data_IF_201401051605
#
_entry.id   IF_201401051605
#
_cell.length_a   1.000
_cell.length_b   1.000
_cell.length_c   1.000
_cell.angle_alpha   90.00
_cell.angle_beta   90.00
_cell.angle_gamma   90.00
#
_symmetry.space_group_name_H-M   'P 1'
#
loop_
_entity.id
_entity.type
_entity.pdbx_description
1 polymer ?
#
# COMPACT_ATOMS: atom_id res chain seq x y z
N UNK A 1 -9.26 -24.63 9.19
CA UNK A 1 -9.33 -23.73 8.08
C UNK A 1 -8.47 -22.43 8.96
N UNK A 2 -7.21 -21.95 8.60
CA UNK A 2 -7.14 -21.04 9.35
C UNK A 2 -7.35 -19.66 8.35
N UNK A 3 -7.80 -18.35 9.07
CA UNK A 3 -8.38 -17.03 8.58
C UNK A 3 -7.38 -15.88 8.58
N UNK A 4 -6.97 -15.03 7.85
CA UNK A 4 -6.47 -13.86 7.98
C UNK A 4 -7.65 -13.12 8.02
N UNK A 5 -8.41 -12.44 9.33
CA UNK A 5 -9.47 -11.04 8.97
C UNK A 5 -9.10 -9.86 9.37
N UNK A 6 -9.52 -8.81 7.94
CA UNK A 6 -9.25 -7.31 8.67
C UNK A 6 -10.02 -6.78 8.81
N UNK A 7 -10.38 -6.42 10.29
CA UNK A 7 -12.00 -5.51 10.34
C UNK A 7 -11.79 -4.15 10.25
N UNK A 8 -11.84 -3.62 8.52
CA UNK A 8 -11.78 -2.46 8.09
C UNK A 8 -12.99 -1.13 8.48
N UNK A 9 -14.02 -1.12 9.53
CA UNK A 9 -14.69 -0.79 10.17
C UNK A 9 -14.04 1.01 10.74
N UNK A 10 -12.88 0.83 10.93
CA UNK A 10 -12.17 1.81 11.36
C UNK A 10 -11.37 2.99 9.88
N UNK A 11 -11.46 2.16 8.75
CA UNK A 11 -10.49 2.36 7.35
C UNK A 11 -9.51 1.60 7.27
N UNK A 12 -8.55 1.34 6.38
CA UNK A 12 -7.49 1.09 6.34
C UNK A 12 -6.47 1.92 5.49
N UNK A 13 -5.21 2.01 6.11
CA UNK A 13 -3.93 3.02 5.32
C UNK A 13 -2.70 1.78 5.03
N UNK A 14 -1.75 1.76 4.28
CA UNK A 14 -1.09 0.41 4.23
C UNK A 14 -0.12 0.89 5.10
N UNK A 15 0.34 1.58 6.16
CA UNK A 15 0.80 1.24 6.84
C UNK A 15 0.27 0.68 8.58
N UNK A 16 -0.98 1.02 8.43
CA UNK A 16 -1.86 0.18 9.49
C UNK A 16 -2.03 -1.30 8.64
N UNK A 17 -2.13 -1.39 7.53
CA UNK A 17 -1.78 -3.03 7.10
C UNK A 17 -1.01 -3.89 6.89
N UNK A 18 0.37 -3.11 7.13
CA UNK A 18 1.82 -3.63 7.40
C UNK A 18 2.13 -3.62 8.81
N UNK A 19 1.59 -2.45 9.56
CA UNK A 19 1.77 -3.02 11.13
C UNK A 19 0.96 -4.13 11.55
N UNK A 20 -0.20 -4.03 11.45
CA UNK A 20 -1.24 -5.51 11.79
C UNK A 20 -0.72 -7.18 11.22
N UNK A 21 -0.34 -7.21 9.69
CA UNK A 21 0.27 -8.06 9.52
C UNK A 21 1.64 -8.49 10.11
N UNK A 22 2.39 -7.45 10.21
CA UNK A 22 3.83 -7.67 10.75
C UNK A 22 3.75 -8.10 12.09
N UNK A 23 2.62 -7.51 13.30
CA UNK A 23 2.19 -8.23 14.09
C UNK A 23 1.29 -9.16 14.35
N UNK A 24 0.45 -9.35 14.03
CA UNK A 24 -0.14 -11.18 13.96
C UNK A 24 1.23 -12.01 13.05
N UNK A 25 2.14 -11.91 12.27
CA UNK A 25 3.08 -12.81 11.75
C UNK A 25 3.97 -13.55 13.07
N UNK A 26 4.17 -12.55 13.74
CA UNK A 26 5.25 -13.14 15.00
C UNK A 26 6.60 -12.73 14.72
N UNK A 27 6.84 -12.45 13.20
CA UNK A 27 7.73 -11.73 12.69
C UNK A 27 8.18 -10.20 12.82
N UNK A 28 7.57 -9.43 13.69
CA UNK A 28 7.55 -8.42 13.68
C UNK A 28 9.37 -7.51 13.40
N UNK A 29 10.09 -8.19 14.19
CA UNK A 29 11.22 -8.12 14.42
C UNK A 29 12.33 -8.13 13.16
N UNK A 30 11.81 -9.34 12.63
CA UNK A 30 12.53 -9.51 11.25
C UNK A 30 12.30 -8.70 9.85
N UNK A 31 11.20 -8.66 10.37
CA UNK A 31 10.39 -7.75 9.22
C UNK A 31 10.56 -5.92 9.43
N UNK A 32 10.64 -5.54 10.29
CA UNK A 32 11.01 -4.25 10.40
C UNK A 32 12.89 -3.94 10.32
N UNK A 33 13.64 -4.97 10.70
CA UNK A 33 14.89 -5.17 10.07
C UNK A 33 15.04 -5.06 8.64
N UNK A 34 14.55 -5.76 7.90
CA UNK A 34 14.48 -6.17 6.63
C UNK A 34 13.73 -4.58 5.63
N UNK A 35 12.70 -3.22 6.22
CA UNK A 35 12.69 -2.38 6.23
C UNK A 35 13.76 -1.61 6.43
N UNK A 36 14.27 -1.42 7.38
CA UNK A 36 15.38 -0.57 7.46
C UNK A 36 16.95 -0.90 6.93
N UNK A 37 17.45 -2.42 6.87
CA UNK A 37 18.19 -2.41 5.90
C UNK A 37 17.83 -1.83 4.55
N UNK A 38 16.39 -1.89 3.81
CA UNK A 38 16.25 -1.29 2.54
C UNK A 38 16.16 -0.12 2.36
N UNK A 39 15.91 0.38 3.46
CA UNK A 39 16.06 1.78 3.59
C UNK A 39 17.12 2.90 3.90
N UNK A 40 17.83 1.87 3.93
CA UNK A 40 19.79 2.43 4.52
C UNK A 40 20.47 2.03 3.32
N UNK A 41 20.20 0.83 2.82
CA UNK A 41 21.04 0.32 1.72
C UNK A 41 20.17 0.27 0.20
N UNK A 42 18.78 1.02 0.47
CA UNK A 42 18.40 1.02 -0.98
C UNK A 42 17.78 -0.38 -1.03
N UNK A 43 16.95 -0.57 -1.90
CA UNK A 43 15.19 -1.81 -1.87
C UNK A 43 16.38 -2.62 -2.50
N UNK A 44 17.36 -2.10 -3.71
CA UNK A 44 18.31 -3.17 -4.57
C UNK A 44 19.01 -3.33 -4.15
N UNK A 45 19.45 -2.88 -3.12
CA UNK A 45 20.98 -3.44 -1.88
C UNK A 45 22.26 -2.82 -3.20
N UNK A 46 22.27 -1.32 -3.67
CA UNK A 46 23.07 -1.29 -4.01
C UNK A 46 23.55 0.26 -3.49
N UNK A 47 24.93 0.12 -3.16
CA UNK A 47 25.70 0.69 -1.89
C UNK A 47 25.42 2.50 -2.42
N UNK A 48 24.95 3.70 -2.14
CA UNK A 48 24.60 4.69 -2.63
C UNK A 48 26.43 5.94 -3.16
N UNK A 49 26.89 5.33 -4.49
CA UNK A 49 27.45 6.05 -4.73
C UNK A 49 27.39 6.84 -6.24
N UNK A 50 26.72 7.73 -5.97
CA UNK A 50 26.30 8.58 -7.75
C UNK A 50 25.19 8.32 -7.90
N UNK A 51 24.57 9.15 -8.61
CA UNK A 51 23.50 9.54 -9.48
C UNK A 51 23.74 8.65 -10.01
N UNK A 52 22.89 7.53 -10.59
CA UNK A 52 22.60 6.91 -12.01
C UNK A 52 22.34 5.37 -11.76
N UNK A 53 22.04 4.90 -12.71
CA UNK A 53 21.34 3.68 -13.52
C UNK A 53 21.13 2.27 -12.50
N UNK A 54 19.83 2.74 -11.68
CA UNK A 54 19.60 1.38 -12.29
C UNK A 54 17.96 1.33 -12.87
N UNK A 55 18.81 0.21 -13.93
CA UNK A 55 17.82 0.07 -15.68
C UNK A 55 18.23 1.24 -16.26
N UNK A 56 18.96 0.25 -17.11
CA UNK A 56 20.04 1.00 -18.41
C UNK A 56 18.97 1.39 -19.50
N UNK A 57 19.07 2.22 -20.43
CA UNK A 57 18.50 2.60 -22.14
C UNK A 57 18.44 3.89 -22.76
N UNK A 58 19.86 4.10 -23.00
CA UNK A 58 19.74 5.21 -24.11
C UNK A 58 19.00 6.30 -25.02
N UNK A 59 20.12 6.90 -24.83
CA UNK A 59 20.29 8.07 -25.25
C UNK A 59 20.57 9.25 -25.23
N UNK A 60 21.80 9.76 -25.98
CA UNK A 60 22.24 10.82 -26.12
C UNK A 60 22.02 12.00 -26.96
N UNK A 61 22.44 13.19 -26.30
CA UNK A 61 22.76 14.41 -26.85
C UNK A 61 22.39 15.97 -26.06
N UNK A 62 23.46 16.66 -25.83
CA UNK A 62 23.81 18.18 -26.48
C UNK A 62 23.84 18.99 -25.97
N UNK A 63 24.71 19.36 -24.98
CA UNK A 63 25.02 20.58 -24.76
C UNK A 63 24.07 22.11 -24.27
N UNK A 64 24.21 22.43 -23.36
CA UNK A 64 24.52 24.18 -23.59
C UNK A 64 23.73 24.90 -23.00
N UNK A 65 23.43 25.69 -21.59
CA UNK A 65 22.44 26.53 -21.32
C UNK A 65 22.64 26.79 -19.57
N UNK A 66 23.33 28.10 -19.17
CA UNK A 66 22.96 28.34 -17.34
C UNK A 66 21.70 28.87 -17.58
N UNK A 67 21.48 28.47 -15.87
CA UNK A 67 21.21 29.60 -14.51
C UNK A 67 20.27 29.01 -14.29
N UNK A 68 20.28 29.09 -12.52
CA UNK A 68 19.37 29.55 -11.47
C UNK A 68 19.19 28.27 -11.03
N UNK A 69 19.39 28.48 -9.35
CA UNK A 69 19.41 27.76 -8.75
C UNK A 69 17.65 28.02 -7.97
N UNK A 70 16.85 26.85 -7.85
CA UNK A 70 16.17 27.12 -6.98
C UNK A 70 15.72 25.88 -6.68
N UNK A 71 16.07 25.50 -5.17
CA UNK A 71 16.41 24.40 -4.27
C UNK A 71 14.51 24.48 -4.34
N UNK A 72 13.81 23.54 -4.83
CA UNK A 72 12.39 23.09 -4.76
C UNK A 72 13.02 21.52 -4.89
N UNK A 73 12.55 20.59 -3.95
CA UNK A 73 12.60 19.85 -3.52
C UNK A 73 11.52 19.05 -4.52
N UNK A 74 12.15 18.82 -5.68
CA UNK A 74 11.43 17.81 -6.84
C UNK A 74 11.66 16.43 -6.77
N UNK A 75 10.06 16.04 -5.65
CA UNK A 75 9.46 15.11 -5.66
C UNK A 75 10.27 13.70 -6.79
N UNK A 76 10.90 13.40 -7.08
CA UNK A 76 11.37 12.36 -8.51
C UNK A 76 9.79 11.84 -8.64
N UNK A 77 8.85 11.62 -9.20
CA UNK A 77 7.81 11.22 -9.41
C UNK A 77 8.91 9.64 -10.39
N UNK A 78 7.96 8.56 -10.09
CA UNK A 78 8.33 7.33 -10.84
C UNK A 78 7.84 6.79 -11.44
N UNK A 79 7.58 6.20 -12.88
CA UNK A 79 6.64 5.56 -13.93
C UNK A 79 6.50 3.88 -13.52
N UNK A 80 5.91 3.70 -13.48
CA UNK A 80 5.05 2.15 -13.03
C UNK A 80 5.97 1.20 -13.66
N UNK A 81 6.68 0.97 -14.84
CA UNK A 81 7.97 -0.04 -15.11
C UNK A 81 9.08 0.57 -14.47
N UNK A 82 9.04 1.61 -13.61
CA UNK A 82 10.29 1.59 -12.87
C UNK A 82 10.23 0.96 -11.85
N UNK A 83 9.22 1.42 -11.23
CA UNK A 83 8.28 0.44 -10.02
C UNK A 83 8.89 -0.98 -9.64
N UNK A 84 8.05 -1.49 -10.95
CA UNK A 84 7.76 -2.93 -10.98
C UNK A 84 9.77 -3.43 -11.19
N UNK A 85 10.83 -2.39 -11.77
CA UNK A 85 11.87 -3.01 -11.84
C UNK A 85 12.60 -3.23 -10.37
N UNK A 86 12.23 -2.12 -9.54
CA UNK A 86 12.48 -1.72 -8.26
C UNK A 86 12.14 -3.07 -7.25
N UNK A 87 10.73 -3.42 -7.28
CA UNK A 87 9.82 -4.61 -6.97
C UNK A 87 10.76 -6.01 -7.10
N UNK A 88 10.78 -6.15 -8.83
CA UNK A 88 11.53 -7.15 -8.96
C UNK A 88 13.06 -7.76 -8.66
N UNK A 89 13.57 -6.45 -8.43
CA UNK A 89 15.42 -6.20 -8.18
C UNK A 89 15.31 -6.68 -6.45
N UNK A 90 14.66 -6.27 -5.82
CA UNK A 90 14.35 -6.01 -4.04
C UNK A 90 14.89 -7.22 -3.76
N UNK A 91 15.48 -6.94 -1.98
CA UNK A 91 15.76 -8.34 -1.82
C UNK A 91 15.16 -8.40 -0.91
N UNK A 92 13.45 -8.71 -0.96
CA UNK A 92 12.39 -9.08 -0.33
C UNK A 92 11.99 -10.91 -1.10
N UNK A 93 11.47 -11.43 0.05
CA UNK A 93 11.12 -12.83 -0.96
C UNK A 93 10.66 -13.12 -2.00
N UNK A 94 10.40 -13.42 -2.75
CA UNK A 94 9.38 -13.69 -3.99
C UNK A 94 8.04 -13.23 -3.79
N UNK A 95 7.26 -14.33 -2.64
CA UNK A 95 6.37 -14.20 -1.81
C UNK A 95 5.54 -12.47 -2.09
N UNK A 96 6.69 -11.37 -0.93
CA UNK A 96 6.25 -10.00 -1.02
C UNK A 96 6.26 -9.05 -2.25
N UNK A 97 7.11 -10.16 -3.34
CA UNK A 97 7.67 -9.30 -4.60
C UNK A 97 6.49 -9.40 -5.50
N UNK A 98 5.48 -10.81 -5.39
CA UNK A 98 4.34 -11.06 -5.87
C UNK A 98 3.39 -10.35 -5.78
N UNK A 99 3.03 -9.84 -4.26
CA UNK A 99 1.99 -8.97 -3.59
C UNK A 99 2.49 -7.98 -3.95
N UNK A 100 2.99 -7.48 -3.70
CA UNK A 100 3.77 -5.30 -4.21
C UNK A 100 3.54 -5.27 -5.45
N UNK A 101 4.07 -6.35 -6.32
CA UNK A 101 3.38 -6.26 -7.75
C UNK A 101 2.03 -6.03 -7.96
N UNK A 102 1.32 -7.25 -7.19
CA UNK A 102 -0.23 -6.94 -7.29
C UNK A 102 -0.54 -5.29 -6.70
N UNK A 103 -0.29 -5.02 -5.52
CA UNK A 103 -0.37 -3.75 -4.92
C UNK A 103 -0.02 -2.85 -5.98
N UNK A 104 1.17 -2.76 -6.76
CA UNK A 104 1.30 -1.62 -7.94
C UNK A 104 0.12 -1.74 -8.85
N UNK A 105 -0.25 -2.68 -9.35
CA UNK A 105 -1.00 -3.14 -10.84
C UNK A 105 -2.17 -2.06 -10.29
N UNK A 106 -2.42 -2.49 -9.02
CA UNK A 106 -3.92 -1.88 -8.90
C UNK A 106 -3.93 -0.32 -8.68
N UNK A 107 -2.70 0.38 -8.08
CA UNK A 107 -2.63 1.30 -8.12
C UNK A 107 -2.51 2.14 -9.61
N UNK A 108 -1.17 1.39 -10.15
CA UNK A 108 -1.24 2.23 -11.68
C UNK A 108 -2.42 2.43 -12.54
N UNK A 109 -3.08 1.41 -12.58
CA UNK A 109 -4.68 1.19 -13.31
C UNK A 109 -5.41 2.29 -12.50
N UNK A 110 -5.54 2.71 -10.97
CA UNK A 110 -6.12 3.68 -9.94
C UNK A 110 -5.67 5.19 -10.67
N UNK A 111 -4.66 5.72 -10.52
CA UNK A 111 -3.60 6.49 -11.22
C UNK A 111 -3.92 6.80 -12.55
N UNK A 112 -3.94 5.62 -13.44
CA UNK A 112 -3.72 5.89 -15.28
C UNK A 112 -5.48 6.54 -15.43
N UNK A 113 -6.15 6.17 -14.76
CA UNK A 113 -7.84 6.22 -14.75
C UNK A 113 -7.72 7.80 -14.13
N UNK A 114 -7.42 7.86 -12.89
CA UNK A 114 -7.89 9.19 -12.39
C UNK A 114 -6.86 10.38 -13.54
N UNK A 115 -5.83 9.93 -13.54
CA UNK A 115 -4.88 11.18 -14.26
C UNK A 115 -5.39 11.18 -15.81
N UNK A 116 -5.94 10.13 -16.90
CA UNK A 116 -6.28 10.11 -17.94
C UNK A 116 -5.04 9.56 -18.90
N UNK A 117 -4.41 8.65 -18.35
CA UNK A 117 -2.84 8.52 -18.60
C UNK A 117 -3.02 6.74 -19.26
N UNK A 118 -2.22 6.27 -19.83
CA UNK A 118 -2.32 4.93 -19.99
C UNK A 118 -1.13 4.03 -18.92
N UNK A 119 -1.26 2.79 -18.66
CA UNK A 119 -0.30 1.64 -17.63
C UNK A 119 1.52 2.40 -18.18
N UNK A 120 1.59 2.86 -19.56
CA UNK A 120 3.03 3.04 -20.21
C UNK A 120 3.42 4.34 -19.75
N UNK A 121 2.36 5.32 -19.49
CA UNK A 121 2.61 6.67 -19.49
C UNK A 121 2.42 7.02 -17.52
N UNK A 122 1.94 6.80 -17.19
CA UNK A 122 1.29 6.68 -15.31
C UNK A 122 2.45 7.10 -14.94
N UNK A 123 2.68 7.75 -13.39
CA UNK A 123 3.28 8.27 -13.19
C UNK A 123 3.12 8.59 -11.86
N UNK A 124 4.17 7.93 -10.58
CA UNK A 124 3.37 7.52 -9.35
C UNK A 124 4.49 8.91 -8.61
N UNK A 125 3.47 9.87 -7.96
CA UNK A 125 4.30 10.90 -6.88
C UNK A 125 4.68 10.50 -5.49
N UNK A 126 3.49 10.13 -4.73
CA UNK A 126 3.89 10.01 -3.15
C UNK A 126 3.95 8.48 -3.00
N UNK A 127 2.85 7.62 -3.86
CA UNK A 127 3.05 6.10 -3.37
C UNK A 127 4.39 5.37 -4.72
N UNK A 128 4.76 6.52 -5.52
CA UNK A 128 6.16 6.01 -6.22
C UNK A 128 7.31 5.97 -5.44
N UNK A 129 7.28 6.64 -3.81
CA UNK A 129 8.76 6.71 -3.18
C UNK A 129 8.56 5.65 -2.46
N UNK A 130 10.25 5.37 -1.76
CA UNK A 130 10.92 4.31 -1.32
C UNK A 130 10.06 3.08 -0.20
N UNK A 131 9.29 4.36 0.40
CA UNK A 131 8.92 4.06 1.48
C UNK A 131 7.63 3.64 0.89
N UNK A 132 6.58 3.73 0.20
CA UNK A 132 5.42 3.31 0.09
C UNK A 132 5.81 1.65 -0.70
N UNK A 133 6.78 1.52 -1.61
CA UNK A 133 7.77 0.33 -2.04
C UNK A 133 8.07 -0.38 -1.35
N UNK A 134 8.36 -0.17 0.04
CA UNK A 134 9.23 -0.87 0.98
C UNK A 134 7.92 -1.50 1.80
N UNK A 135 7.04 -0.34 1.78
CA UNK A 135 6.01 -0.81 2.96
C UNK A 135 5.25 -2.02 2.30
N UNK A 136 4.92 -1.48 0.83
CA UNK A 136 4.09 -2.88 0.01
C UNK A 136 4.58 -4.20 -0.02
N UNK A 137 6.10 -4.32 -0.32
CA UNK A 137 6.94 -5.43 0.28
C UNK A 137 6.93 -6.19 1.67
N UNK A 138 6.95 -5.29 2.41
CA UNK A 138 7.02 -5.52 4.01
C UNK A 138 5.56 -6.18 4.12
N UNK A 139 4.16 -5.67 3.86
CA UNK A 139 3.23 -6.72 3.84
C UNK A 139 3.03 -7.58 3.14
N UNK A 140 3.57 -8.11 2.31
CA UNK A 140 3.72 -9.35 1.46
C UNK A 140 4.46 -10.26 2.32
N UNK A 141 5.51 -9.68 2.79
CA UNK A 141 6.53 -10.50 3.77
C UNK A 141 5.85 -10.74 5.16
N UNK A 142 5.36 -9.99 5.44
CA UNK A 142 4.32 -10.18 6.72
C UNK A 142 3.67 -11.15 6.44
N UNK A 143 2.28 -10.82 5.56
CA UNK A 143 1.41 -11.98 4.95
C UNK A 143 1.91 -13.11 4.69
N UNK A 144 3.23 -13.51 4.23
CA UNK A 144 3.46 -14.92 3.92
C UNK A 144 3.95 -15.66 5.09
N UNK A 145 3.89 -14.62 6.21
CA UNK A 145 4.77 -15.57 7.72
C UNK A 145 2.97 -16.34 8.10
N UNK A 146 2.29 -15.95 7.73
CA UNK A 146 0.82 -15.91 8.91
C UNK A 146 0.24 -17.11 8.36
N UNK A 147 0.84 -17.99 6.85
CA UNK A 147 0.78 -19.03 6.34
C UNK A 147 -1.49 -19.01 6.95
N UNK A 148 -1.66 -18.43 5.92
CA UNK A 148 -3.50 -18.66 6.22
C UNK A 148 -4.06 -19.57 5.03
N UNK A 149 -4.98 -20.48 5.07
CA UNK A 149 -5.79 -20.86 4.12
C UNK A 149 -6.62 -19.73 3.19
N UNK A 150 -6.84 -18.36 4.07
CA UNK A 150 -7.89 -17.55 3.16
C UNK A 150 -7.89 -16.15 3.91
N UNK A 151 -7.71 -15.11 3.05
CA UNK A 151 -7.58 -13.45 3.37
C UNK A 151 -9.32 -12.73 3.77
N UNK A 152 -9.70 -12.67 4.51
CA UNK A 152 -11.05 -12.26 4.40
C UNK A 152 -10.98 -10.56 4.95
N UNK A 153 -11.70 -9.69 4.05
CA UNK A 153 -12.32 -8.42 4.95
C UNK A 153 -13.87 -8.25 5.13
N UNK A 154 -13.64 -7.44 6.18
CA UNK A 154 -15.33 -6.66 6.69
C UNK A 154 -15.39 -5.65 4.99
N UNK A 155 -16.69 -5.10 5.57
CA UNK A 155 -17.25 -3.74 5.64
C UNK A 155 -16.29 -2.75 5.56
N UNK A 156 -15.61 -1.99 4.45
CA UNK A 156 -14.80 -0.77 4.28
C UNK A 156 -15.64 0.33 4.60
N UNK A 157 -14.93 0.75 5.75
CA UNK A 157 -15.42 2.40 6.30
C UNK A 157 -14.71 3.36 5.77
N UNK A 158 -15.57 4.79 4.84
CA UNK A 158 -14.24 5.43 4.52
C UNK A 158 -15.27 6.92 5.11
N UNK A 159 -14.41 7.71 5.48
CA UNK A 159 -14.82 9.30 5.58
C UNK A 159 -15.43 10.17 4.62
N UNK A 160 -15.65 11.23 5.34
CA UNK A 160 -16.11 12.10 3.71
C UNK A 160 -15.51 13.61 4.12
N UNK A 161 -15.99 14.45 3.25
CA UNK A 161 -15.29 16.22 3.72
C UNK A 161 -13.99 16.14 2.72
N UNK A 162 -13.12 16.40 2.90
CA UNK A 162 -12.05 17.00 1.88
C UNK A 162 -10.79 16.77 2.70
N UNK A 163 -9.42 16.14 1.99
CA UNK A 163 -8.40 16.43 2.50
C UNK A 163 -7.46 17.50 1.78
N UNK A 164 -6.30 17.71 2.29
CA UNK A 164 -5.19 18.51 1.55
C UNK A 164 -4.09 17.79 1.51
N UNK A 165 -3.49 17.15 0.37
CA UNK A 165 -2.64 16.73 -0.47
C UNK A 165 -1.83 17.51 -1.93
N UNK A 166 -0.74 16.69 -2.15
CA UNK A 166 -0.24 17.41 -3.46
C UNK A 166 -0.57 18.43 -4.77
N UNK A 167 -2.01 17.27 -5.08
CA UNK A 167 -2.94 17.86 -5.62
C UNK A 167 -3.90 19.06 -5.05
N UNK A 168 -3.59 19.36 -4.12
CA UNK A 168 -3.92 20.55 -3.25
C UNK A 168 -5.52 20.16 -2.33
N UNK A 169 -6.55 20.62 -2.26
CA UNK A 169 -7.95 19.87 -1.64
C UNK A 169 -8.72 19.19 -2.24
N UNK A 170 -8.86 17.77 -1.80
CA UNK A 170 -9.82 16.93 -3.02
C UNK A 170 -10.78 16.31 -1.88
N UNK A 171 -11.66 15.98 -2.34
CA UNK A 171 -12.61 15.14 -1.52
C UNK A 171 -12.40 13.93 -1.23
N UNK A 172 -12.82 13.13 -0.27
CA UNK A 172 -13.12 12.02 0.35
C UNK A 172 -14.43 11.15 -0.12
N UNK A 173 -14.52 10.02 -0.38
CA UNK A 173 -13.45 9.13 -0.95
C UNK A 173 -12.66 9.65 -1.99
N UNK A 174 -11.09 9.87 -1.75
CA UNK A 174 -10.16 10.13 -2.18
C UNK A 174 -10.38 9.59 -4.27
N UNK A 175 -10.37 10.57 -5.29
CA UNK A 175 -10.55 9.97 -6.37
C UNK A 175 -9.55 8.52 -6.82
N UNK A 176 -8.57 8.56 -6.35
CA UNK A 176 -7.89 7.03 -6.59
C UNK A 176 -8.51 6.05 -5.96
N UNK A 177 -9.03 5.90 -4.18
CA UNK A 177 -9.81 5.24 -4.14
C UNK A 177 -11.23 5.01 -4.76
N UNK A 178 -11.48 5.95 -5.31
CA UNK A 178 -12.71 5.74 -5.99
C UNK A 178 -12.83 5.08 -7.35
N UNK A 179 -11.40 5.12 -8.31
CA UNK A 179 -11.16 4.53 -8.99
C UNK A 179 -10.65 2.98 -8.80
N UNK A 180 -10.08 2.59 -7.72
CA UNK A 180 -9.82 1.46 -7.20
C UNK A 180 -11.06 0.67 -6.56
N UNK A 181 -12.22 0.87 -6.05
CA UNK A 181 -13.11 0.36 -5.74
C UNK A 181 -14.19 -0.01 -6.86
N UNK A 182 -13.89 0.66 -7.96
CA UNK A 182 -14.45 -0.30 -9.30
C UNK A 182 -14.09 -1.81 -9.69
N UNK A 183 -12.59 -2.18 -9.16
CA UNK A 183 -12.04 -2.79 -9.39
C UNK A 183 -12.14 -4.23 -8.36
N UNK A 184 -13.21 -3.60 -7.42
CA UNK A 184 -13.71 -4.82 -6.35
C UNK A 184 -14.60 -5.14 -6.04
N UNK A 185 -14.82 -6.29 -5.04
CA UNK A 185 -16.45 -6.63 -4.86
C UNK A 185 -16.48 -6.40 -3.35
N UNK A 186 -15.58 -5.32 -2.78
CA UNK A 186 -15.60 -4.77 -1.42
C UNK A 186 -17.22 -4.10 -0.81
N UNK A 187 -17.69 -4.38 0.41
CA UNK A 187 -18.90 -3.53 0.64
C UNK A 187 -18.19 -2.15 1.18
N UNK A 188 -18.18 -1.10 0.66
CA UNK A 188 -17.96 0.65 1.35
C UNK A 188 -19.33 1.28 2.10
N UNK A 189 -18.76 1.39 3.05
CA UNK A 189 -19.84 2.59 3.67
C UNK A 189 -19.23 3.49 4.04
N UNK A 190 -19.77 4.29 4.13
CA UNK A 190 -19.28 5.96 4.78
C UNK A 190 -19.69 6.30 6.12
N UNK A 191 -18.46 6.60 6.88
CA UNK A 191 -18.49 6.97 7.98
C UNK A 191 -18.68 8.78 8.62
N UNK A 192 -19.32 8.85 9.97
CA UNK A 192 -19.28 10.30 10.09
C UNK A 192 -18.09 11.08 10.67
N UNK A 193 -16.94 10.50 9.56
CA UNK A 193 -15.42 11.20 9.88
C UNK A 193 -15.35 12.04 8.84
N UNK A 194 -14.90 13.92 9.33
CA UNK A 194 -14.67 14.40 8.34
C UNK A 194 -12.86 14.39 7.75
N UNK A 195 -12.57 13.61 7.50
CA UNK A 195 -11.40 12.93 6.94
C UNK A 195 -11.61 11.48 6.13
N UNK A 196 -10.23 11.43 5.47
CA UNK A 196 -9.51 10.07 4.53
C UNK A 196 -9.50 9.29 5.93
N UNK A 197 -10.40 8.17 5.60
CA UNK A 197 -9.90 6.64 6.56
C UNK A 197 -9.05 5.78 5.58
N UNK A 198 -9.64 5.97 4.25
CA UNK A 198 -8.90 4.84 3.57
C UNK A 198 -8.52 5.14 1.83
N UNK A 199 -7.02 5.01 2.60
CA UNK A 199 -6.11 5.54 1.49
C UNK A 199 -5.97 4.56 0.20
N UNK A 200 -5.52 4.54 -1.02
CA UNK A 200 -4.62 4.24 -1.85
C UNK A 200 -4.01 3.20 -1.65
N UNK A 201 -2.96 3.15 -1.28
CA UNK A 201 -2.05 2.26 -0.50
C UNK A 201 -2.74 0.99 0.18
N UNK A 202 -3.75 1.29 1.13
CA UNK A 202 -4.67 0.57 2.06
C UNK A 202 -5.55 -0.13 1.47
N UNK A 203 -6.37 0.33 -0.04
CA UNK A 203 -7.20 -0.23 -0.07
C UNK A 203 -6.66 -0.91 -1.30
N UNK A 204 -5.69 -0.76 -2.29
CA UNK A 204 -4.95 -1.85 -3.28
C UNK A 204 -3.98 -2.41 -2.57
N UNK A 205 -3.35 -2.36 -1.01
CA UNK A 205 -2.80 -3.00 0.02
C UNK A 205 -3.84 -4.66 -0.02
N UNK A 206 -5.12 -4.33 0.55
CA UNK A 206 -5.94 -5.29 0.82
C UNK A 206 -6.38 -6.18 -0.46
N UNK A 207 -6.80 -5.87 -1.57
CA UNK A 207 -6.44 -6.08 -3.14
C UNK A 207 -5.51 -7.08 -3.60
N UNK A 208 -4.42 -6.66 -3.10
CA UNK A 208 -2.87 -7.05 -3.61
C UNK A 208 -2.14 -8.43 -2.42
N UNK A 209 -2.62 -9.01 -1.47
CA UNK A 209 -2.98 -9.85 -1.01
C UNK A 209 -3.98 -10.76 -1.15
N UNK A 210 -4.69 -9.93 -1.89
CA UNK A 210 -5.81 -11.56 -2.02
C UNK A 210 -6.50 -11.36 -1.20
N UNK A 211 -7.04 -10.31 -0.06
CA UNK A 211 -8.13 -10.19 0.72
C UNK A 211 -9.31 -10.36 -0.18
N UNK A 212 -10.52 -10.97 0.49
CA UNK A 212 -11.78 -11.50 -0.16
C UNK A 212 -13.04 -11.14 0.78
N UNK A 213 -14.11 -9.93 0.27
CA UNK A 213 -15.44 -9.68 1.50
C UNK A 213 -15.59 -11.24 1.89
N UNK A 214 -16.07 -10.65 3.36
CA UNK A 214 -16.69 -11.89 3.93
C UNK A 214 -18.44 -11.90 3.58
N UNK A 215 -18.91 -12.88 3.33
CA UNK A 215 -20.53 -13.26 2.75
C UNK A 215 -20.90 -12.18 3.20
N UNK A 216 -22.85 -12.45 2.57
CA UNK A 216 -23.33 -11.31 3.12
C UNK A 216 -24.12 -11.76 4.26
N UNK A 217 -23.86 -11.24 6.02
CA UNK A 217 -24.66 -11.65 6.67
C UNK A 217 -23.96 -13.06 7.40
N UNK A 218 -22.69 -12.80 7.38
CA UNK A 218 -21.78 -13.79 8.16
C UNK A 218 -21.12 -13.08 8.84
N UNK A 219 -20.80 -13.47 10.29
CA UNK A 219 -20.18 -12.74 11.13
C UNK A 219 -18.98 -13.96 11.59
N UNK A 220 -17.81 -13.61 11.34
CA UNK A 220 -16.67 -14.23 11.03
C UNK A 220 -16.23 -14.71 12.90
N UNK A 221 -16.07 -13.13 13.44
CA UNK A 221 -15.82 -13.12 15.13
C UNK A 221 -17.14 -14.02 15.40
N UNK A 222 -18.04 -13.83 15.23
CA UNK A 222 -18.64 -15.22 15.96
C UNK A 222 -19.02 -16.29 16.02
N UNK A 223 -18.56 -16.75 14.93
CA UNK A 223 -18.46 -18.31 14.00
C UNK A 223 -17.47 -19.13 13.95
N UNK A 224 -16.22 -18.17 14.42
CA UNK A 224 -14.57 -18.72 14.56
C UNK A 224 -13.89 -18.55 16.00
N UNK A 225 -13.27 -19.51 16.20
CA UNK A 225 -12.07 -18.72 16.96
C UNK A 225 -11.11 -18.04 16.90
N UNK A 226 -11.29 -17.06 18.24
CA UNK A 226 -10.02 -15.97 17.75
C UNK A 226 -8.66 -16.65 18.31
N UNK A 227 -7.79 -16.68 17.36
CA UNK A 227 -6.40 -17.32 18.12
C UNK A 227 -5.48 -16.52 18.57
N UNK A 228 -5.34 -15.19 17.46
CA UNK A 228 -4.54 -13.95 17.43
C UNK A 228 -5.11 -12.57 16.75
N UNK A 229 -5.12 -11.65 17.68
CA UNK A 229 -6.15 -10.39 17.52
C UNK A 229 -5.01 -9.02 18.00
N UNK A 230 -4.93 -7.66 16.95
CA UNK A 230 -3.99 -6.83 17.15
C UNK A 230 -5.38 -5.51 16.38
N UNK A 231 -4.26 -4.53 16.88
CA UNK A 231 -5.24 -2.86 16.36
C UNK A 231 -3.52 -2.36 16.07
N UNK A 232 -3.63 -1.52 14.43
CA UNK A 232 -2.79 -0.59 14.02
C UNK A 232 -2.94 0.44 13.43
N UNK A 233 -2.92 1.77 15.00
CA UNK A 233 -2.90 2.78 13.93
C UNK A 233 -2.45 3.66 12.96
N UNK A 234 -3.16 4.20 12.57
CA UNK A 234 -2.28 4.91 11.08
C UNK A 234 -1.72 6.86 11.91
N UNK A 235 -1.22 6.94 10.89
CA UNK A 235 -0.57 8.39 11.34
C UNK A 235 -1.88 10.06 11.38
N UNK A 236 -2.84 9.04 10.67
CA UNK A 236 -4.22 10.26 10.83
C UNK A 236 -5.20 9.92 12.09
N UNK A 237 -5.19 11.63 12.30
CA UNK A 237 -6.19 11.08 13.96
C UNK A 237 -7.48 11.21 13.35
N UNK A 238 -8.03 10.13 13.59
CA UNK A 238 -9.29 10.19 12.74
C UNK A 238 -10.56 9.91 14.04
N UNK A 239 -10.08 10.36 15.47
CA UNK A 239 -10.91 9.90 16.48
C UNK A 239 -11.92 9.00 16.78
N UNK A 240 -10.95 7.39 16.02
CA UNK A 240 -11.45 6.45 15.93
C UNK A 240 -10.72 5.26 16.53
N UNK A 241 -10.82 3.78 16.71
CA UNK A 241 -9.81 2.80 17.10
C UNK A 241 -9.20 2.74 15.26
N UNK A 242 -8.15 1.62 15.88
CA UNK A 242 -7.24 1.68 14.20
C UNK A 242 -8.06 0.25 13.68
N UNK A 243 -7.26 0.18 12.37
CA UNK A 243 -7.52 -1.10 11.93
C UNK A 243 -7.33 -2.43 13.08
N UNK A 244 -8.44 -3.01 13.45
CA UNK A 244 -8.28 -4.44 13.86
C UNK A 244 -8.17 -5.71 13.18
N UNK A 245 -7.05 -6.61 12.98
CA UNK A 245 -6.91 -7.54 12.63
C UNK A 245 -6.87 -8.70 13.19
N UNK A 246 -6.80 -10.27 12.96
CA UNK A 246 -7.31 -11.15 13.54
C UNK A 246 -7.14 -12.47 12.48
N UNK A 247 -6.43 -13.65 13.70
CA UNK A 247 -5.99 -14.51 12.96
C UNK A 247 -7.50 -15.37 13.60
N UNK A 248 -8.13 -16.14 12.70
CA UNK A 248 -9.44 -16.86 13.20
C UNK A 248 -9.03 -18.60 12.85
N UNK A 249 -9.38 -19.29 13.47
CA UNK A 249 -9.60 -21.21 12.89
C UNK A 249 -10.82 -21.23 12.95
N UNK A 250 -11.53 -21.95 11.99
CA UNK A 250 -13.03 -22.00 11.67
C UNK A 250 -12.58 -23.98 11.52
#
# INVERSE_FOLDING_TARGET
>A
MKILYFDCSNGISGDMLLKAAADLSGHSDEIYEKINEAAEHGICGGSHHGHGDCCGGHGSHGADGHDHHDHGHHGHSRSYDEVKSIIAGSRFPEAAKAAAAAVYANIARAEAKVHGATLETVHFHEVGRDEAIINALATGMAVSYIETDEIRTSAIYDGKGTVVCSHGEISVPVPAVMALRENCSYDFRTADVNTEMVTPSGLAGLMGIGAEPVEPGQDLLAEAKTIKETEAKGGRDTGRPGLKAYILEK
#
